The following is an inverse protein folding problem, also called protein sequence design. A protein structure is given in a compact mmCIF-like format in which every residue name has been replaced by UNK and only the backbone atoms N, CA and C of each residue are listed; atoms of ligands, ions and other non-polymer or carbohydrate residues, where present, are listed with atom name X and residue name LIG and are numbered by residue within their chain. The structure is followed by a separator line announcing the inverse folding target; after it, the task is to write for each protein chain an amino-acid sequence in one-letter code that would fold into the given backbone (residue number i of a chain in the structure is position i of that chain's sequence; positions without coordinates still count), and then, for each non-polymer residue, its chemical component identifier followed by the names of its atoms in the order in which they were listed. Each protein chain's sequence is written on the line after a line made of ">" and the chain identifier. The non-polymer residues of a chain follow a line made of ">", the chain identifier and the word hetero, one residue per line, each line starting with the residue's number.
data_IF_272911692629
#
_entry.id   IF_272911692629
#
_cell.length_a   1.000
_cell.length_b   1.000
_cell.length_c   1.000
_cell.angle_alpha   90.00
_cell.angle_beta   90.00
_cell.angle_gamma   90.00
#
_symmetry.space_group_name_H-M   'P 1'
#
loop_
_entity.id
_entity.type
_entity.pdbx_description
1 polymer ?
#
# COMPACT_ATOMS: atom_id res chain seq x y z
N UNK A 1 -22.43 -3.05 22.54
CA UNK A 1 -22.12 -2.38 23.73
C UNK A 1 -20.40 -2.17 23.92
N UNK A 2 -19.52 -2.69 23.45
CA UNK A 2 -18.10 -2.47 23.40
C UNK A 2 -17.28 -1.12 23.21
N UNK A 3 -17.87 -1.19 21.88
CA UNK A 3 -17.65 0.47 21.59
C UNK A 3 -17.77 1.18 22.41
N UNK A 4 -18.96 1.61 22.71
CA UNK A 4 -19.48 2.73 23.91
C UNK A 4 -18.67 2.50 25.01
N UNK A 5 -19.09 1.56 26.06
CA UNK A 5 -18.74 1.06 27.11
C UNK A 5 -17.49 0.93 27.48
N UNK A 6 -15.87 0.60 26.66
CA UNK A 6 -14.86 0.89 26.45
C UNK A 6 -14.29 2.15 25.92
N UNK A 7 -15.35 3.07 25.43
CA UNK A 7 -15.10 4.67 24.70
C UNK A 7 -14.32 4.23 23.38
N UNK A 8 -14.62 3.40 23.08
CA UNK A 8 -13.44 3.26 21.84
C UNK A 8 -13.52 4.17 20.72
N UNK A 9 -12.87 4.68 20.03
CA UNK A 9 -12.69 5.39 18.68
C UNK A 9 -12.47 4.72 17.31
N UNK A 10 -13.30 5.23 16.74
CA UNK A 10 -13.24 4.55 15.00
C UNK A 10 -13.31 5.43 14.46
N UNK A 11 -12.14 5.66 13.57
CA UNK A 11 -11.18 6.60 12.61
C UNK A 11 -11.65 6.30 11.60
N UNK A 12 -12.12 6.60 10.20
CA UNK A 12 -12.10 6.62 9.12
C UNK A 12 -11.00 7.40 8.65
N UNK A 13 -10.44 6.85 7.51
CA UNK A 13 -9.44 7.65 6.86
C UNK A 13 -9.21 7.51 5.38
N UNK A 14 -8.45 8.27 4.67
CA UNK A 14 -8.33 7.80 3.29
C UNK A 14 -7.45 8.80 2.86
N UNK A 15 -6.56 7.95 2.02
CA UNK A 15 -5.06 8.47 1.92
C UNK A 15 -4.62 9.30 3.11
N UNK A 16 -3.71 10.53 2.80
CA UNK A 16 -3.10 10.99 3.54
C UNK A 16 -2.57 12.82 3.31
N UNK A 17 -2.21 13.65 3.82
CA UNK A 17 -1.72 14.81 3.04
C UNK A 17 -0.26 14.73 2.44
N UNK A 18 0.35 15.68 2.01
CA UNK A 18 1.21 15.84 1.22
C UNK A 18 2.62 15.76 2.15
N UNK A 19 2.57 15.94 3.00
CA UNK A 19 3.67 16.36 4.25
C UNK A 19 3.76 15.06 4.71
N UNK A 20 2.67 14.06 5.19
CA UNK A 20 2.70 12.48 5.69
C UNK A 20 3.63 11.74 4.49
N UNK A 21 3.18 12.33 2.98
CA UNK A 21 3.85 11.28 2.09
C UNK A 21 5.46 11.70 1.69
N UNK A 22 5.60 12.97 2.60
CA UNK A 22 7.19 13.32 2.15
C UNK A 22 7.84 12.48 3.90
N UNK A 23 7.14 13.06 4.53
CA UNK A 23 7.93 11.88 6.31
C UNK A 23 8.31 10.77 5.20
N UNK A 24 6.92 10.15 5.11
CA UNK A 24 7.24 8.72 4.80
C UNK A 24 8.50 7.81 3.77
N UNK A 25 8.55 8.83 2.83
CA UNK A 25 9.86 8.71 1.70
C UNK A 25 10.70 8.80 2.40
N UNK A 26 11.20 10.06 3.16
CA UNK A 26 12.50 10.18 4.18
C UNK A 26 12.50 9.26 5.52
N UNK A 27 11.46 8.45 6.08
CA UNK A 27 11.66 7.50 6.81
C UNK A 27 12.24 6.21 6.06
N UNK A 28 11.25 5.63 4.82
CA UNK A 28 12.36 4.96 3.89
C UNK A 28 13.39 4.90 3.73
N UNK A 29 14.04 6.02 2.99
CA UNK A 29 15.44 6.11 3.45
C UNK A 29 16.23 6.43 4.96
N UNK A 30 16.12 6.87 5.25
CA UNK A 30 16.58 6.82 6.72
C UNK A 30 16.86 5.70 6.81
N UNK A 31 16.20 5.12 7.49
CA UNK A 31 15.67 3.29 7.54
C UNK A 31 16.16 1.78 6.88
N UNK A 32 16.20 2.47 5.49
CA UNK A 32 16.71 1.52 4.51
C UNK A 32 15.30 0.63 4.40
N UNK A 33 14.22 0.92 5.19
CA UNK A 33 12.91 0.23 4.98
C UNK A 33 12.21 0.55 3.24
N UNK A 34 12.06 -0.90 3.14
CA UNK A 34 11.67 -1.01 1.19
C UNK A 34 10.08 -1.51 1.49
N UNK A 35 9.05 -1.03 0.55
CA UNK A 35 8.22 -1.69 -0.09
C UNK A 35 8.29 -2.97 -0.36
N UNK A 36 7.41 -4.08 -0.17
CA UNK A 36 7.13 -5.26 -0.69
C UNK A 36 6.94 -5.01 -1.84
N UNK A 37 8.06 -5.29 -3.29
CA UNK A 37 7.07 -5.64 -4.38
C UNK A 37 7.42 -6.98 -4.50
N UNK A 38 5.98 -7.54 -5.14
CA UNK A 38 5.59 -8.97 -5.44
C UNK A 38 6.37 -9.19 -6.76
N UNK A 39 6.40 -8.31 -7.73
CA UNK A 39 7.19 -8.62 -9.36
C UNK A 39 7.22 -7.33 -9.94
N UNK A 40 7.86 -7.18 -10.67
CA UNK A 40 8.08 -5.76 -11.81
C UNK A 40 7.70 -6.88 -13.18
N UNK A 41 6.69 -5.78 -13.75
CA UNK A 41 6.28 -6.55 -15.25
C UNK A 41 6.37 -5.11 -16.49
N UNK A 42 6.59 -5.82 -17.39
CA UNK A 42 6.73 -4.42 -18.45
C UNK A 42 4.86 -4.22 -18.56
N UNK A 43 4.92 -2.73 -18.89
CA UNK A 43 3.36 -2.23 -19.10
C UNK A 43 2.46 -2.97 -19.69
N UNK A 44 2.91 -3.57 -21.13
CA UNK A 44 2.43 -4.50 -21.83
C UNK A 44 1.29 -5.79 -21.11
N UNK A 45 2.03 -5.81 -20.11
CA UNK A 45 1.46 -7.20 -19.10
C UNK A 45 0.32 -7.03 -18.31
N UNK A 46 0.20 -5.56 -17.84
CA UNK A 46 -0.31 -4.77 -17.06
C UNK A 46 -2.44 -5.68 -16.51
N UNK A 47 -2.69 -6.03 -17.92
CA UNK A 47 -3.60 -7.13 -17.76
C UNK A 47 -3.37 -8.01 -16.84
N UNK A 48 -2.77 -9.06 -16.94
CA UNK A 48 -2.12 -10.17 -16.20
C UNK A 48 -1.63 -9.71 -14.66
N UNK A 49 -1.28 -8.81 -14.27
CA UNK A 49 -1.18 -7.83 -12.91
C UNK A 49 -2.59 -7.76 -12.15
N UNK A 50 -3.12 -7.14 -13.10
CA UNK A 50 -4.52 -6.25 -12.18
C UNK A 50 -5.31 -7.83 -12.13
N UNK A 51 -5.61 -8.85 -13.17
CA UNK A 51 -5.98 -10.47 -12.66
C UNK A 51 -5.88 -10.99 -11.40
N UNK A 52 -4.28 -11.09 -11.35
CA UNK A 52 -3.81 -11.38 -10.20
C UNK A 52 -4.06 -10.69 -8.91
N UNK A 53 -4.13 -9.12 -9.03
CA UNK A 53 -4.70 -8.86 -7.65
C UNK A 53 -6.12 -9.07 -7.62
N UNK A 54 -6.94 -9.44 -8.17
CA UNK A 54 -8.51 -9.88 -8.50
C UNK A 54 -8.60 -10.60 -7.78
N UNK A 55 -7.41 -11.66 -8.29
CA UNK A 55 -7.27 -13.18 -7.37
C UNK A 55 -7.00 -13.31 -6.29
N UNK A 56 -6.64 -12.08 -5.54
CA UNK A 56 -6.12 -12.20 -4.30
C UNK A 56 -5.03 -12.75 -3.99
N UNK A 57 -3.94 -13.02 -5.49
CA UNK A 57 -2.47 -13.99 -5.23
C UNK A 57 -1.37 -12.97 -4.88
N UNK A 58 -1.46 -11.42 -4.75
CA UNK A 58 -0.24 -11.08 -4.90
C UNK A 58 0.40 -10.89 -3.18
N UNK A 59 1.59 -10.61 -2.54
CA UNK A 59 1.98 -11.03 -1.79
C UNK A 59 2.92 -9.26 -1.74
N UNK A 60 2.17 -7.70 -1.53
CA UNK A 60 3.01 -6.87 -1.60
C UNK A 60 2.55 -5.98 -2.91
N UNK A 61 3.21 -5.29 -3.69
CA UNK A 61 2.34 -4.55 -4.54
C UNK A 61 3.05 -5.02 -6.04
N UNK A 62 2.64 -4.83 -6.84
CA UNK A 62 3.39 -4.85 -8.55
C UNK A 62 3.78 -3.62 -9.24
N UNK A 63 4.55 -3.77 -10.06
CA UNK A 63 5.08 -2.40 -10.52
C UNK A 63 5.05 -2.65 -11.85
N UNK A 64 4.43 -1.87 -12.34
CA UNK A 64 4.77 -1.55 -13.93
C UNK A 64 6.06 -0.83 -14.84
N UNK A 65 6.87 -1.51 -15.48
CA UNK A 65 7.78 -0.82 -16.16
C UNK A 65 7.62 -0.59 -17.19
N UNK A 66 8.24 0.42 -17.67
CA UNK A 66 8.48 1.01 -19.01
C UNK A 66 8.91 0.06 -20.46
#
# INVERSE_FOLDING_TARGET
>A
TRIFFQQMRVHGSTMGTRDELHRLAQFLDVTGTKPLIDREIPMEDAASGLESVIDGSVFGKIVLTR
#
